data_IF_279723502370
#
_entry.id   IF_279723502370
#
_cell.length_a   1.000
_cell.length_b   1.000
_cell.length_c   1.000
_cell.angle_alpha   90.00
_cell.angle_beta   90.00
_cell.angle_gamma   90.00
#
_symmetry.space_group_name_H-M   'P 1'
#
loop_
_entity.id
_entity.type
_entity.pdbx_description
1 polymer ?
#
# COMPACT_ATOMS: atom_id res chain seq x y z
N UNK A 1 -12.49 2.24 20.06
CA UNK A 1 -11.83 1.32 19.03
C UNK A 1 -10.78 2.48 19.20
N UNK A 2 -9.26 1.79 19.39
CA UNK A 2 -8.07 2.47 18.48
C UNK A 2 -7.84 2.16 17.00
N UNK A 3 -7.56 3.21 16.49
CA UNK A 3 -6.95 2.94 15.10
C UNK A 3 -5.16 2.34 15.03
N UNK A 4 -4.74 1.53 14.12
CA UNK A 4 -3.51 1.10 14.22
C UNK A 4 -3.09 1.69 12.49
N UNK A 5 -2.06 2.82 13.00
CA UNK A 5 -1.23 3.62 11.75
C UNK A 5 -0.30 3.10 11.69
N UNK A 6 0.79 3.22 10.04
CA UNK A 6 2.17 2.92 10.22
C UNK A 6 2.63 3.87 9.11
N UNK A 7 4.04 4.46 9.27
CA UNK A 7 4.56 4.85 8.29
C UNK A 7 4.31 4.11 7.27
N UNK A 8 4.17 4.69 5.52
CA UNK A 8 4.48 3.47 4.56
C UNK A 8 4.73 5.08 3.53
N UNK A 9 5.70 4.26 2.34
CA UNK A 9 6.33 4.90 1.82
C UNK A 9 5.88 4.35 0.57
N UNK A 10 5.28 5.08 -0.68
CA UNK A 10 4.90 4.64 -1.88
C UNK A 10 5.78 5.24 -2.90
N UNK A 11 6.02 4.53 -4.06
CA UNK A 11 7.07 4.66 -5.09
C UNK A 11 6.37 4.23 -6.23
N UNK A 12 6.70 5.40 -7.81
CA UNK A 12 5.98 4.72 -8.96
C UNK A 12 6.50 3.42 -8.62
N UNK A 13 6.49 2.76 -9.39
CA UNK A 13 7.24 1.18 -9.36
C UNK A 13 7.71 1.63 -11.36
N UNK A 14 7.17 1.88 -12.12
CA UNK A 14 7.66 2.16 -13.05
C UNK A 14 8.51 2.95 -12.97
N UNK A 15 8.97 3.90 -12.42
CA UNK A 15 9.77 5.22 -12.45
C UNK A 15 11.40 4.72 -11.47
N UNK A 16 10.89 3.40 -10.86
CA UNK A 16 12.20 2.37 -10.01
C UNK A 16 12.75 1.73 -11.29
N UNK A 17 12.06 1.02 -11.99
CA UNK A 17 12.63 0.48 -13.32
C UNK A 17 13.29 1.47 -14.43
N UNK A 18 12.88 2.40 -14.49
CA UNK A 18 13.44 3.73 -15.28
C UNK A 18 14.51 3.90 -14.85
N UNK A 19 14.50 4.50 -13.72
CA UNK A 19 15.81 4.89 -12.72
C UNK A 19 17.09 3.32 -13.03
N UNK A 20 16.61 2.35 -13.01
CA UNK A 20 17.83 1.01 -12.37
C UNK A 20 18.35 1.05 -14.15
N UNK A 21 17.29 0.92 -15.12
CA UNK A 21 17.61 0.95 -16.45
C UNK A 21 18.38 2.35 -16.88
N UNK A 22 19.12 3.37 -16.32
CA UNK A 22 19.31 5.05 -16.18
C UNK A 22 18.82 5.44 -17.38
N UNK A 23 17.45 5.48 -17.65
CA UNK A 23 16.44 6.30 -18.45
C UNK A 23 16.20 7.36 -17.92
N UNK A 24 16.13 7.44 -16.49
CA UNK A 24 15.78 8.79 -15.47
C UNK A 24 16.72 8.77 -14.04
N UNK A 25 17.20 9.77 -13.61
CA UNK A 25 18.08 9.89 -12.54
C UNK A 25 16.92 9.13 -11.79
N UNK A 26 18.06 8.87 -10.56
CA UNK A 26 17.47 8.07 -9.01
C UNK A 26 16.03 9.03 -8.47
N UNK A 27 16.72 10.48 -8.28
CA UNK A 27 16.05 11.33 -7.60
C UNK A 27 14.65 11.83 -8.32
N UNK A 28 14.54 11.13 -9.91
CA UNK A 28 13.68 11.56 -10.67
C UNK A 28 12.40 10.64 -10.25
N UNK A 29 12.56 9.60 -9.45
CA UNK A 29 11.74 8.52 -8.83
C UNK A 29 10.83 9.41 -8.03
N UNK A 30 9.24 9.48 -8.53
CA UNK A 30 8.04 10.01 -7.80
C UNK A 30 7.81 9.66 -6.33
N UNK A 31 7.84 9.47 -5.62
CA UNK A 31 7.47 9.07 -4.26
C UNK A 31 6.37 10.06 -3.23
N UNK A 32 5.98 9.31 -2.54
CA UNK A 32 5.34 10.27 -1.53
C UNK A 32 5.56 9.09 -0.20
N UNK A 33 5.69 9.84 1.09
CA UNK A 33 6.06 9.66 2.39
C UNK A 33 4.80 9.98 3.03
N UNK A 34 3.85 8.82 3.37
CA UNK A 34 2.79 8.74 4.15
C UNK A 34 2.91 8.74 5.43
N UNK A 35 2.91 9.88 6.50
CA UNK A 35 2.82 9.23 7.97
C UNK A 35 2.00 8.86 9.21
N UNK A 36 0.64 8.42 8.41
CA UNK A 36 -0.59 8.00 9.60
C UNK A 36 -1.08 6.97 8.11
N UNK A 37 -0.97 6.11 7.37
CA UNK A 37 -1.28 4.69 6.77
C UNK A 37 -2.01 4.51 7.77
N UNK A 38 -3.67 3.94 7.14
CA UNK A 38 -4.42 3.14 7.89
C UNK A 38 -4.22 1.85 8.03
N UNK A 39 -4.27 0.78 8.88
CA UNK A 39 -3.78 -0.73 8.69
C UNK A 39 -5.48 -0.53 8.89
N UNK A 40 -6.02 -1.48 7.79
CA UNK A 40 -7.54 -1.76 7.54
C UNK A 40 -7.53 -3.68 7.15
N UNK A 41 -7.76 -4.42 7.97
CA UNK A 41 -7.65 -5.27 8.10
C UNK A 41 -8.73 -6.02 7.07
N UNK A 42 -9.98 -5.02 7.06
CA UNK A 42 -11.22 -5.25 6.52
C UNK A 42 -11.05 -4.97 4.65
N UNK A 43 -9.65 -4.19 4.29
CA UNK A 43 -10.07 -3.68 2.92
C UNK A 43 -9.03 -5.04 2.28
N UNK A 44 -9.05 -5.05 1.40
CA UNK A 44 -8.46 -6.19 0.43
C UNK A 44 -6.98 -5.75 0.03
N UNK A 45 -6.91 -4.34 -0.90
CA UNK A 45 -5.44 -4.33 -1.52
C UNK A 45 -4.81 -2.91 -0.77
N UNK A 46 -4.25 -2.16 -1.18
CA UNK A 46 -3.57 -1.17 -0.86
C UNK A 46 -4.47 -0.33 -1.73
N UNK A 47 -4.89 0.90 -1.16
CA UNK A 47 -6.25 2.12 -1.22
C UNK A 47 -4.87 3.14 -1.29
N UNK A 48 -5.32 3.90 -2.32
CA UNK A 48 -4.47 5.18 -2.02
C UNK A 48 -5.45 6.53 -2.74
N UNK A 49 -5.92 7.58 -1.65
CA UNK A 49 -6.62 8.68 -2.43
C UNK A 49 -5.74 9.47 -3.93
N UNK A 50 -6.97 10.07 -4.38
CA UNK A 50 -6.68 10.17 -5.78
C UNK A 50 -5.78 11.00 -6.04
N UNK A 51 -5.42 12.12 -5.12
CA UNK A 51 -4.03 13.25 -4.87
C UNK A 51 -2.89 12.55 -4.77
N UNK A 52 -2.42 11.54 -4.22
CA UNK A 52 -1.23 10.94 -4.41
C UNK A 52 -1.39 10.22 -5.56
N UNK A 53 -2.21 9.27 -5.80
CA UNK A 53 -2.31 8.71 -7.43
C UNK A 53 -1.62 9.93 -8.65
N UNK A 54 -2.50 11.03 -8.19
CA UNK A 54 -1.92 11.89 -9.00
C UNK A 54 -0.77 12.41 -9.12
N UNK A 55 -0.27 12.71 -7.74
CA UNK A 55 1.58 12.69 -7.70
C UNK A 55 2.15 11.79 -7.93
N UNK A 56 2.03 10.79 -7.63
CA UNK A 56 2.70 9.41 -8.35
C UNK A 56 2.31 9.46 -10.00
N UNK A 57 1.96 9.68 -10.74
CA UNK A 57 1.27 9.54 -11.64
C UNK A 57 1.45 8.02 -12.52
N UNK A 58 0.44 7.56 -11.47
CA UNK A 58 -0.06 6.30 -11.84
C UNK A 58 -0.76 6.26 -12.97
N UNK A 59 -0.58 5.03 -14.28
CA UNK A 59 -1.65 4.91 -14.75
C UNK A 59 -3.08 4.19 -14.95
N UNK A 60 -3.92 4.54 -15.18
CA UNK A 60 -5.03 3.48 -14.66
C UNK A 60 -5.34 2.40 -15.65
N UNK A 61 -5.29 1.31 -15.13
CA UNK A 61 -5.71 0.03 -16.07
C UNK A 61 -7.28 -0.59 -16.04
N UNK A 62 -7.80 0.30 -15.10
CA UNK A 62 -9.22 -0.43 -15.31
C UNK A 62 -9.73 0.14 -14.08
N UNK A 63 -11.39 -0.50 -14.08
CA UNK A 63 -12.38 -0.26 -12.86
C UNK A 63 -12.07 -1.94 -12.38
N UNK A 64 -12.59 -1.48 -10.89
CA UNK A 64 -12.80 -2.99 -9.89
C UNK A 64 -14.36 -2.61 -9.03
N UNK A 65 -15.19 -3.33 -9.45
CA UNK A 65 -15.92 -3.53 -8.19
C UNK A 65 -15.84 -3.78 -6.80
N UNK A 66 -16.12 -2.98 -5.88
CA UNK A 66 -15.60 -2.65 -4.29
C UNK A 66 -16.78 -2.94 -3.86
N UNK A 67 -17.35 -3.21 -2.73
CA UNK A 67 -18.11 -2.68 -1.96
C UNK A 67 -17.42 -2.17 -0.57
N UNK A 68 -18.14 -0.66 -1.12
CA UNK A 68 -17.65 0.36 -0.05
C UNK A 68 -19.10 0.39 1.43
N UNK A 69 -18.34 1.38 2.53
CA UNK A 69 -19.22 1.45 3.43
C UNK A 69 -20.81 2.00 2.95
N UNK A 70 -21.07 2.60 1.69
CA UNK A 70 -21.83 3.15 1.58
C UNK A 70 -23.21 2.04 0.23
N UNK A 71 -22.34 0.96 0.06
CA UNK A 71 -22.82 -0.09 -0.71
C UNK A 71 -22.03 -0.37 -1.81
N UNK A 72 -22.46 -1.27 -2.97
CA UNK A 72 -22.04 -1.84 -4.01
C UNK A 72 -21.64 -0.63 -5.42
N UNK A 73 -20.21 -0.29 -5.58
CA UNK A 73 -20.10 0.55 -6.15
C UNK A 73 -18.49 0.04 -6.90
N UNK A 74 -18.11 1.23 -7.97
CA UNK A 74 -17.15 0.60 -8.74
C UNK A 74 -15.87 2.03 -8.59
N UNK A 75 -15.03 1.13 -8.27
CA UNK A 75 -13.26 2.41 -8.14
C UNK A 75 -12.25 2.16 -9.55
N UNK A 76 -11.73 3.21 -9.91
CA UNK A 76 -10.23 2.83 -10.74
C UNK A 76 -9.39 2.27 -10.10
N UNK A 77 -8.74 1.35 -10.78
CA UNK A 77 -7.34 0.77 -10.39
C UNK A 77 -6.51 0.85 -11.46
N UNK A 78 -5.13 0.82 -10.51
CA UNK A 78 -3.50 1.90 -10.68
C UNK A 78 -2.50 0.90 -11.26
N UNK A 79 -1.99 1.13 -11.87
CA UNK A 79 -0.23 -0.03 -11.45
C UNK A 79 0.27 1.28 -11.72
N UNK A 80 1.65 0.69 -11.21
CA UNK A 80 1.96 -0.08 -9.96
C UNK A 80 3.21 1.05 -9.00
N UNK A 81 2.84 0.60 -7.87
CA UNK A 81 3.34 1.11 -6.84
C UNK A 81 4.11 0.13 -6.09
N UNK A 82 5.29 0.35 -5.53
CA UNK A 82 6.15 -0.34 -4.35
C UNK A 82 6.24 0.50 -3.05
N UNK A 83 5.25 -0.12 -2.34
CA UNK A 83 5.34 0.21 -0.94
C UNK A 83 6.50 -0.48 -0.07
N UNK A 84 6.59 0.48 0.74
CA UNK A 84 7.56 0.01 1.75
C UNK A 84 6.74 0.45 3.33
N UNK A 85 7.21 -0.52 3.99
CA UNK A 85 6.87 -0.33 5.64
C UNK A 85 8.09 -1.11 6.05
N UNK A 86 7.94 -0.35 7.49
CA UNK A 86 9.24 -1.10 7.98
C UNK A 86 10.52 -1.58 7.56
N UNK A 87 10.99 -1.16 6.25
CA UNK A 87 12.26 -1.47 5.27
C UNK A 87 11.95 -3.22 4.39
N UNK A 88 10.42 -3.13 4.67
CA UNK A 88 9.91 -4.29 3.77
C UNK A 88 8.84 -3.90 2.42
N UNK A 89 9.06 -4.27 1.32
CA UNK A 89 9.00 -3.89 0.27
C UNK A 89 8.09 -5.00 -0.23
N UNK A 90 6.87 -4.45 -0.82
CA UNK A 90 6.03 -5.24 -1.89
C UNK A 90 5.66 -4.38 -3.20
N UNK A 91 5.44 -4.98 -4.47
CA UNK A 91 5.02 -4.13 -5.01
C UNK A 91 3.47 -4.93 -6.17
N UNK A 92 2.56 -3.47 -5.97
CA UNK A 92 1.33 -3.70 -6.04
C UNK A 92 0.16 -3.27 -7.03
N UNK A 93 -0.42 -3.39 -7.61
CA UNK A 93 -1.69 -2.62 -8.30
C UNK A 93 -2.33 -1.67 -6.80
N UNK A 94 -2.91 -1.00 -6.90
CA UNK A 94 -3.78 0.32 -6.35
C UNK A 94 -5.37 0.47 -6.39
N UNK A 95 -6.14 0.91 -5.56
CA UNK A 95 -7.44 1.13 -5.96
C UNK A 95 -7.84 2.58 -5.19
N UNK A 96 -8.37 3.18 -6.06
CA UNK A 96 -8.52 4.62 -6.12
C UNK A 96 -9.53 4.84 -4.73
N UNK A 97 -9.34 5.85 -3.86
CA UNK A 97 -10.16 6.22 -3.00
C UNK A 97 -10.15 7.87 -2.86
N UNK A 98 -11.48 8.27 -2.34
CA UNK A 98 -11.63 10.10 -2.49
C UNK A 98 -10.65 10.78 -1.48
N UNK A 99 -10.53 12.00 -1.91
CA UNK A 99 -9.37 12.50 -0.60
C UNK A 99 -9.89 12.65 0.60
N UNK A 100 -11.25 11.94 0.93
CA UNK A 100 -11.70 12.51 2.22
C UNK A 100 -10.94 10.93 3.04
N UNK A 101 -10.67 10.22 2.30
CA UNK A 101 -10.23 9.02 2.83
C UNK A 101 -8.64 8.68 2.80
N UNK A 102 -7.98 8.12 4.24
CA UNK A 102 -6.33 8.51 3.81
C UNK A 102 -6.11 7.12 3.72
N UNK A 103 -4.79 6.47 3.33
CA UNK A 103 -4.52 5.81 2.80
C UNK A 103 -4.49 4.49 3.29
N UNK A 104 -5.07 3.55 3.16
CA UNK A 104 -5.65 1.95 3.74
C UNK A 104 -4.80 1.40 2.82
N UNK A 105 -3.99 0.38 3.70
CA UNK A 105 -2.95 -0.80 3.94
C UNK A 105 -4.09 -2.28 4.11
N UNK A 106 -4.60 -2.86 3.22
CA UNK A 106 -5.42 -3.95 3.32
C UNK A 106 -4.74 -5.20 3.38
N UNK A 107 -5.38 -6.42 4.04
CA UNK A 107 -4.74 -7.50 4.08
C UNK A 107 -4.15 -8.10 3.41
N UNK A 108 -3.97 -7.99 2.02
CA UNK A 108 -2.90 -8.60 0.78
C UNK A 108 -1.63 -7.92 1.27
N UNK A 109 -1.52 -6.31 1.09
CA UNK A 109 -0.03 -6.08 1.66
C UNK A 109 0.09 -6.87 2.53
N UNK A 110 -0.40 -6.36 3.96
CA UNK A 110 0.00 -7.11 5.16
C UNK A 110 0.47 -8.14 5.40
N UNK A 111 -0.34 -9.75 4.47
CA UNK A 111 0.70 -10.92 4.44
C UNK A 111 1.04 -10.64 3.46
N UNK A 112 1.36 -10.13 2.42
CA UNK A 112 3.05 -10.40 1.58
C UNK A 112 4.23 -9.69 2.69
N UNK A 113 3.39 -8.70 3.13
CA UNK A 113 4.77 -8.03 3.72
C UNK A 113 5.30 -8.34 5.17
N UNK A 114 4.26 -9.89 5.74
CA UNK A 114 4.37 -10.61 6.44
C UNK A 114 4.44 -10.13 8.34
N UNK A 115 3.71 -9.09 7.93
CA UNK A 115 2.75 -7.82 9.27
C UNK A 115 1.38 -8.62 10.03
N UNK A 116 1.19 -8.99 10.88
CA UNK A 116 0.13 -8.80 11.63
C UNK A 116 -0.05 -7.67 12.68
N UNK A 117 -1.17 -7.42 13.14
CA UNK A 117 -1.58 -6.16 13.90
C UNK A 117 -1.76 -6.86 15.43
N UNK A 118 -0.88 -6.05 16.39
CA UNK A 118 -0.98 -6.18 17.31
C UNK A 118 -2.23 -5.49 18.57
N UNK A 119 -3.25 -6.33 18.21
CA UNK A 119 -4.58 -5.36 18.67
C UNK A 119 -4.78 -4.88 20.38
N UNK A 120 -3.48 -5.50 21.51
CA UNK A 120 -2.98 -5.26 22.37
C UNK A 120 -2.34 -3.98 22.63
N UNK A 121 -1.21 -3.92 21.98
CA UNK A 121 -0.55 -2.72 22.04
C UNK A 121 -0.80 -1.45 20.42
N UNK A 122 -2.01 -2.30 19.89
CA UNK A 122 -2.50 -1.37 18.43
C UNK A 122 -1.38 -0.52 17.99
N UNK A 123 -0.82 -1.73 17.46
CA UNK A 123 0.34 -1.55 16.78
C UNK A 123 0.61 -2.39 15.44
N UNK A 124 1.46 -2.55 14.24
CA UNK A 124 2.18 -2.94 13.86
C UNK A 124 3.22 -3.74 13.51
N UNK A 125 3.03 -4.76 13.69
CA UNK A 125 4.41 -5.78 14.09
C UNK A 125 4.67 -7.13 12.82
N UNK A 126 5.86 -7.16 12.79
CA UNK A 126 6.79 -8.76 12.29
C UNK A 126 5.39 -9.75 13.07
N UNK A 127 5.18 -11.07 12.17
CA UNK A 127 4.47 -11.72 12.43
C UNK A 127 5.40 -12.63 13.14
N UNK A 128 5.05 -12.93 14.75
CA UNK A 128 5.20 -13.86 16.04
C UNK A 128 5.27 -15.03 15.58
N UNK A 129 4.48 -15.82 14.48
CA UNK A 129 5.11 -16.85 14.63
C UNK A 129 5.98 -17.37 13.77
N UNK A 130 6.74 -16.29 12.77
CA UNK A 130 7.67 -16.38 12.31
C UNK A 130 9.27 -15.16 12.74
N UNK A 131 8.84 -15.09 14.75
CA UNK A 131 9.80 -14.84 14.94
C UNK A 131 10.18 -12.88 14.50
N UNK A 132 8.74 -12.90 14.25
CA UNK A 132 9.35 -11.03 13.84
C UNK A 132 9.94 -10.93 12.39
N UNK A 133 10.31 -11.74 12.10
CA UNK A 133 11.20 -11.72 10.59
C UNK A 133 10.11 -12.01 9.92
N UNK A 134 10.24 -11.84 8.39
CA UNK A 134 10.00 -11.33 7.03
C UNK A 134 10.21 -13.08 6.23
N UNK A 135 9.15 -13.99 6.32
CA UNK A 135 9.10 -15.01 6.00
C UNK A 135 8.16 -15.66 4.92
N UNK A 136 8.38 -16.26 4.10
CA UNK A 136 7.15 -16.46 3.26
C UNK A 136 6.98 -18.34 3.23
N UNK A 137 6.24 -18.99 3.71
CA UNK A 137 6.00 -20.26 3.89
C UNK A 137 5.58 -20.79 2.00
N UNK A 138 5.82 -21.67 1.89
CA UNK A 138 6.00 -22.29 0.41
C UNK A 138 5.23 -23.30 0.35
N UNK A 139 4.92 -24.60 1.26
CA UNK A 139 4.64 -25.56 1.26
C UNK A 139 3.81 -25.44 2.54
#
# INVERSE_FOLDING_TARGET
>A
MGRVTTEATVENAGDLWDAKKGVIAPDQVRRVVVANALVDTCATLLSLPTKIIQQLGLDRVGTKRIIAASGPTETGIYEAVRLTIMGRTCTMDVLEVPDTVPVLIGQIPLEHLDFVVDLRDQKLIGNPRHNGEHVYEMF
#
